data_IF_165108064764
#
_entry.id   IF_165108064764
#
_cell.length_a   1.000
_cell.length_b   1.000
_cell.length_c   1.000
_cell.angle_alpha   90.00
_cell.angle_beta   90.00
_cell.angle_gamma   90.00
#
_symmetry.space_group_name_H-M   'P 1'
#
loop_
_entity.id
_entity.type
_entity.pdbx_description
1 polymer ?
#
# COMPACT_ATOMS: atom_id res chain seq x y z
N UNK A 1 -5.12 18.37 0.27
CA UNK A 1 -3.71 17.67 1.11
C UNK A 1 -4.69 16.52 0.85
N UNK A 2 -3.72 15.43 0.06
CA UNK A 2 -4.20 13.88 -0.08
C UNK A 2 -4.23 13.18 1.52
N UNK A 3 -4.74 13.00 2.12
CA UNK A 3 -4.62 12.75 3.68
C UNK A 3 -4.29 11.34 3.42
N UNK A 4 -3.28 10.26 2.99
CA UNK A 4 -3.13 9.14 3.38
C UNK A 4 -3.45 8.25 4.62
N UNK A 5 -3.69 7.02 4.82
CA UNK A 5 -4.29 6.74 5.99
C UNK A 5 -2.85 6.30 6.45
N UNK A 6 -2.56 5.59 7.85
CA UNK A 6 -1.57 5.44 8.58
C UNK A 6 -1.08 4.16 7.83
N UNK A 7 -1.95 3.62 7.20
CA UNK A 7 -1.26 2.29 6.46
C UNK A 7 -0.47 2.53 5.30
N UNK A 8 -1.01 3.60 4.13
CA UNK A 8 -0.91 4.15 3.10
C UNK A 8 0.55 5.12 3.57
N UNK A 9 0.67 5.95 4.65
CA UNK A 9 2.17 6.42 4.79
C UNK A 9 2.97 5.01 5.03
N UNK A 10 2.75 4.31 6.24
CA UNK A 10 3.69 3.13 6.33
C UNK A 10 4.18 2.30 5.28
N UNK A 11 3.41 2.17 4.21
CA UNK A 11 3.63 1.29 2.97
C UNK A 11 4.74 2.47 1.66
N UNK A 12 3.94 3.80 2.03
CA UNK A 12 5.19 4.82 1.18
C UNK A 12 6.30 4.68 1.91
N UNK A 13 6.91 4.64 2.76
CA UNK A 13 8.16 4.50 3.44
C UNK A 13 9.08 3.38 3.37
N UNK A 14 8.24 2.55 3.21
CA UNK A 14 8.34 0.87 3.01
C UNK A 14 9.09 0.89 1.09
N UNK A 15 7.84 1.79 0.58
CA UNK A 15 8.74 1.31 -0.96
C UNK A 15 9.37 2.26 -1.16
N UNK A 16 10.08 3.19 -0.57
CA UNK A 16 11.23 4.21 -0.61
C UNK A 16 12.31 2.88 -0.22
N UNK A 17 12.15 2.69 0.90
CA UNK A 17 12.86 1.44 1.56
C UNK A 17 13.95 0.82 0.94
N UNK A 18 12.75 -0.26 -0.19
CA UNK A 18 12.73 -1.14 -1.14
C UNK A 18 12.91 -1.03 -2.46
N UNK A 19 13.27 0.31 -2.70
CA UNK A 19 13.08 1.54 -3.92
C UNK A 19 11.94 0.60 -4.83
N UNK A 20 10.89 0.72 -4.46
CA UNK A 20 9.55 -0.09 -5.42
C UNK A 20 8.67 0.84 -5.56
N UNK A 21 8.19 0.83 -6.51
CA UNK A 21 7.30 2.23 -7.00
C UNK A 21 6.01 1.46 -7.32
N UNK A 22 4.80 2.68 -7.04
CA UNK A 22 3.69 2.59 -7.15
C UNK A 22 3.21 1.32 -8.08
N UNK A 23 3.90 1.65 -9.56
CA UNK A 23 3.58 1.40 -10.62
C UNK A 23 3.90 -0.45 -10.59
N UNK A 24 4.99 -0.88 -9.77
CA UNK A 24 5.69 -1.95 -9.89
C UNK A 24 4.99 -2.64 -8.66
N UNK A 25 4.50 -1.96 -7.99
CA UNK A 25 3.51 -3.07 -6.42
C UNK A 25 1.97 -3.31 -7.74
N UNK A 26 1.84 -1.95 -8.53
CA UNK A 26 0.22 -2.50 -8.64
C UNK A 26 0.66 -3.41 -9.95
N UNK A 27 1.59 -3.53 -10.85
CA UNK A 27 1.88 -4.76 -11.50
C UNK A 27 2.14 -5.99 -11.09
N UNK A 28 2.70 -5.88 -9.53
CA UNK A 28 2.73 -7.48 -8.92
C UNK A 28 1.54 -7.59 -8.30
N UNK A 29 0.58 -6.98 -7.35
CA UNK A 29 -0.58 -7.27 -7.56
C UNK A 29 -1.41 -7.51 -8.23
N UNK A 30 -1.21 -7.51 -9.70
CA UNK A 30 -2.20 -7.31 -11.12
C UNK A 30 -3.51 -6.17 -10.66
N UNK A 31 -3.04 -5.23 -10.37
CA UNK A 31 -4.15 -3.84 -10.36
C UNK A 31 -3.77 -2.80 -10.83
N UNK A 32 -4.70 -2.06 -10.76
CA UNK A 32 -4.70 -0.46 -10.96
C UNK A 32 -3.71 0.30 -10.31
N UNK A 33 -2.76 1.11 -10.75
CA UNK A 33 -2.37 2.26 -10.22
C UNK A 33 -3.30 3.19 -9.27
N UNK A 34 -4.02 3.16 -9.61
CA UNK A 34 -5.40 4.67 -9.21
C UNK A 34 -6.05 3.24 -8.12
N UNK A 35 -6.58 2.50 -8.20
CA UNK A 35 -7.23 1.41 -7.04
C UNK A 35 -5.75 1.02 -5.88
N UNK A 36 -4.62 0.98 -5.91
CA UNK A 36 -3.64 1.28 -5.15
C UNK A 36 -3.82 2.47 -4.73
N UNK A 37 -3.70 3.62 -5.01
CA UNK A 37 -3.81 4.51 -4.32
C UNK A 37 -5.48 4.68 -4.10
N UNK A 38 -6.33 4.59 -4.25
CA UNK A 38 -7.35 4.29 -3.12
C UNK A 38 -7.24 3.50 -2.10
N UNK A 39 -6.71 2.28 -1.75
CA UNK A 39 -6.18 1.53 -0.89
C UNK A 39 -5.40 2.31 0.30
N UNK A 40 -4.48 2.73 -0.48
CA UNK A 40 -3.22 3.40 0.52
C UNK A 40 -3.89 4.71 0.84
N UNK A 41 -5.10 5.21 0.72
CA UNK A 41 -5.81 6.19 1.17
C UNK A 41 -6.65 5.62 2.07
N UNK A 42 -7.12 4.82 1.98
CA UNK A 42 -7.98 4.20 3.38
C UNK A 42 -9.50 3.91 2.89
N UNK A 43 -9.96 4.47 1.28
CA UNK A 43 -11.12 4.49 0.97
C UNK A 43 -11.77 3.49 1.26
N UNK A 44 -11.14 2.61 0.78
CA UNK A 44 -11.42 1.02 0.96
C UNK A 44 -10.96 -0.02 2.36
N UNK A 45 -12.24 -0.63 3.15
CA UNK A 45 -11.81 -1.77 4.01
C UNK A 45 -11.41 -2.81 3.10
N UNK A 46 -10.85 -2.67 2.17
CA UNK A 46 -10.40 -3.94 1.75
C UNK A 46 -9.13 -4.21 2.45
N UNK A 47 -9.28 -5.06 3.44
CA UNK A 47 -8.06 -5.98 4.51
C UNK A 47 -7.63 -6.55 3.76
N UNK A 48 -7.95 -7.53 2.69
CA UNK A 48 -7.61 -8.64 1.49
C UNK A 48 -5.87 -7.78 1.07
N UNK A 49 -6.68 -6.54 0.50
CA UNK A 49 -5.58 -6.20 -0.24
C UNK A 49 -4.42 -5.10 0.22
N UNK A 50 -4.74 -4.54 1.63
CA UNK A 50 -3.54 -4.23 2.61
C UNK A 50 -2.91 -5.58 3.23
N UNK A 51 -3.23 -6.68 3.35
CA UNK A 51 -2.17 -7.82 3.76
C UNK A 51 -1.41 -8.48 2.78
N UNK A 52 -2.17 -8.30 1.48
CA UNK A 52 -0.91 -8.40 0.37
C UNK A 52 -0.06 -7.77 -0.23
N UNK A 53 -0.36 -5.96 0.07
CA UNK A 53 0.83 -5.40 0.01
C UNK A 53 1.02 -5.44 1.10
N UNK A 54 1.17 -5.62 2.14
CA UNK A 54 1.99 -5.44 3.36
C UNK A 54 2.74 -6.83 3.18
N UNK A 55 2.42 -8.18 2.80
CA UNK A 55 3.21 -9.13 2.43
C UNK A 55 4.58 -9.05 1.28
N UNK A 56 4.17 -8.01 0.60
CA UNK A 56 4.78 -7.63 -0.39
C UNK A 56 5.70 -6.83 -0.19
N UNK A 57 5.24 -5.51 0.70
CA UNK A 57 6.29 -4.78 1.42
C UNK A 57 6.92 -5.18 2.24
N UNK A 58 6.48 -6.43 2.91
CA UNK A 58 7.06 -6.88 4.27
C UNK A 58 6.81 -6.21 5.44
N UNK A 59 5.80 -5.30 5.55
CA UNK A 59 5.26 -4.30 6.51
C UNK A 59 4.74 -4.84 7.64
N UNK A 60 4.48 -4.85 8.99
CA UNK A 60 3.93 -5.05 9.64
C UNK A 60 2.48 -4.20 9.93
N UNK A 61 1.21 -5.14 9.43
CA UNK A 61 -0.46 -4.15 9.29
C UNK A 61 -0.63 -4.34 10.63
N UNK A 62 0.26 -4.70 11.64
CA UNK A 62 -0.45 -4.31 13.48
C UNK A 62 -0.01 -3.04 13.82
N UNK A 63 -1.21 -2.33 13.69
CA UNK A 63 -1.39 -0.66 14.67
C UNK A 63 -0.69 -1.52 16.02
N UNK A 64 -0.07 -0.65 16.52
CA UNK A 64 -0.20 -1.12 17.90
C UNK A 64 -0.88 -0.07 18.61
#
# INVERSE_FOLDING_TARGET
MQAYSEFGLKARGAMLQKKITMTSLAKEMGVSVSYLSEILKGTRSGTEQKEKIAKILEINVKEN
#
